data_IF_423892710119
#
_entry.id   IF_423892710119
#
_cell.length_a   1.000
_cell.length_b   1.000
_cell.length_c   1.000
_cell.angle_alpha   90.00
_cell.angle_beta   90.00
_cell.angle_gamma   90.00
#
_symmetry.space_group_name_H-M   'P 1'
#
loop_
_entity.id
_entity.type
_entity.pdbx_description
1 polymer ?
#
# COMPACT_ATOMS: atom_id res chain seq x y z
N UNK A 1 42.53 -28.14 22.44
CA UNK A 1 42.21 -26.93 23.36
C UNK A 1 40.85 -26.22 23.32
N UNK A 2 40.56 -25.89 24.22
CA UNK A 2 39.16 -25.22 24.54
C UNK A 2 38.73 -23.87 24.08
N UNK A 3 38.05 -23.41 23.22
CA UNK A 3 36.97 -22.25 23.41
C UNK A 3 35.73 -22.36 24.28
N UNK A 4 35.96 -22.00 25.05
CA UNK A 4 34.61 -21.81 25.84
C UNK A 4 34.17 -20.68 25.57
N UNK A 5 33.10 -20.99 25.44
CA UNK A 5 31.59 -20.47 25.44
C UNK A 5 31.17 -18.89 26.40
N UNK A 6 31.27 -17.63 26.33
CA UNK A 6 30.56 -16.55 26.70
C UNK A 6 28.98 -17.03 26.72
N UNK A 7 28.55 -17.87 27.79
CA UNK A 7 26.99 -18.41 27.63
C UNK A 7 26.54 -18.16 28.93
N UNK A 8 27.50 -18.23 29.96
CA UNK A 8 27.19 -18.39 31.68
C UNK A 8 26.83 -16.98 32.23
N UNK A 9 26.41 -15.95 32.27
CA UNK A 9 26.87 -15.15 33.25
C UNK A 9 25.51 -14.00 33.31
N UNK A 10 24.10 -14.70 32.97
CA UNK A 10 22.97 -14.29 33.00
C UNK A 10 22.20 -15.56 34.26
N UNK A 11 21.65 -14.53 34.99
CA UNK A 11 20.92 -15.48 36.16
C UNK A 11 19.70 -15.47 35.26
N UNK A 12 18.50 -16.00 35.70
CA UNK A 12 17.17 -16.08 34.62
C UNK A 12 16.53 -15.00 35.30
N UNK A 13 15.73 -14.17 34.66
CA UNK A 13 15.27 -13.11 34.90
C UNK A 13 13.76 -13.40 35.86
N UNK A 14 13.64 -13.91 37.49
CA UNK A 14 12.48 -14.57 37.68
C UNK A 14 11.57 -12.95 37.61
N UNK A 15 10.41 -13.12 36.96
CA UNK A 15 9.39 -12.00 37.28
C UNK A 15 8.81 -12.32 38.18
N UNK A 16 8.46 -11.43 39.08
CA UNK A 16 7.42 -11.34 40.16
C UNK A 16 6.67 -11.45 39.96
N UNK A 17 5.81 -12.53 40.85
CA UNK A 17 4.48 -12.86 40.81
C UNK A 17 3.70 -11.68 41.13
N UNK A 18 2.29 -11.72 39.94
CA UNK A 18 1.24 -10.74 39.94
C UNK A 18 0.20 -11.23 41.24
N UNK A 19 1.16 -10.46 42.57
CA UNK A 19 0.54 -10.23 43.67
C UNK A 19 0.10 -8.69 43.51
N UNK A 20 -1.25 -8.27 43.50
CA UNK A 20 -1.81 -7.33 43.66
C UNK A 20 -1.95 -6.52 44.95
N UNK A 21 -1.11 -6.05 44.90
CA UNK A 21 -1.06 -4.78 46.28
C UNK A 21 -0.59 -3.38 46.07
N UNK A 22 -1.69 -2.78 46.60
CA UNK A 22 -1.44 -1.45 46.49
C UNK A 22 -0.46 -0.24 46.72
N UNK A 23 0.26 0.17 45.71
CA UNK A 23 1.59 0.16 45.46
C UNK A 23 1.36 1.86 45.96
N UNK A 24 2.56 2.45 46.88
CA UNK A 24 2.29 3.86 47.18
C UNK A 24 3.01 4.68 46.15
N UNK A 25 2.38 6.15 46.01
CA UNK A 25 3.05 6.64 44.90
C UNK A 25 4.12 7.13 45.19
N UNK A 26 5.19 6.52 46.44
CA UNK A 26 6.13 7.04 46.51
C UNK A 26 7.15 5.99 45.68
N UNK A 27 6.83 4.36 45.85
CA UNK A 27 7.31 3.36 44.95
C UNK A 27 6.83 3.49 43.46
N UNK A 28 5.53 4.25 43.09
CA UNK A 28 5.58 3.81 41.69
C UNK A 28 6.59 4.88 41.12
N UNK A 29 6.89 5.87 41.82
CA UNK A 29 7.53 7.30 40.96
C UNK A 29 9.29 6.60 41.35
N UNK A 30 9.70 5.64 41.70
CA UNK A 30 10.71 4.72 42.05
C UNK A 30 11.00 3.74 41.05
N UNK A 31 9.56 3.32 40.54
CA UNK A 31 9.58 1.80 39.72
C UNK A 31 9.92 2.88 38.62
N UNK A 32 8.89 4.37 37.73
CA UNK A 32 9.37 4.79 36.48
C UNK A 32 10.48 5.55 36.82
N UNK A 33 11.04 6.24 37.63
CA UNK A 33 12.91 7.38 37.57
C UNK A 33 13.60 6.52 37.27
N UNK A 34 14.00 7.06 36.06
CA UNK A 34 14.95 7.11 35.02
C UNK A 34 15.94 7.81 34.83
N UNK A 35 16.93 7.87 35.22
CA UNK A 35 17.73 8.88 35.36
C UNK A 35 18.28 9.45 34.13
N UNK A 36 18.27 9.28 33.28
CA UNK A 36 18.37 9.26 31.80
C UNK A 36 17.19 10.44 31.18
N UNK A 37 15.79 10.51 31.42
CA UNK A 37 14.79 10.67 31.38
C UNK A 37 14.73 12.32 31.99
N UNK A 38 15.06 12.26 33.34
CA UNK A 38 15.66 13.63 34.23
C UNK A 38 16.36 14.30 33.56
N UNK A 39 17.91 13.80 33.23
CA UNK A 39 18.79 14.69 32.45
C UNK A 39 18.40 15.09 30.73
N UNK A 40 17.41 14.26 30.63
CA UNK A 40 17.04 14.86 29.49
C UNK A 40 15.90 16.05 29.65
N UNK A 41 15.24 15.91 30.49
CA UNK A 41 14.28 17.27 30.64
C UNK A 41 15.03 18.21 31.37
N UNK A 42 16.04 18.36 31.97
CA UNK A 42 16.70 19.30 32.63
C UNK A 42 18.02 19.73 31.57
N UNK A 43 17.97 18.73 30.63
CA UNK A 43 18.69 19.39 28.85
C UNK A 43 17.62 20.48 28.35
N UNK A 44 16.64 19.74 27.73
CA UNK A 44 15.28 20.62 27.87
C UNK A 44 14.88 21.39 28.25
N UNK A 45 14.92 21.91 29.52
CA UNK A 45 15.10 23.23 30.17
C UNK A 45 16.01 23.90 30.26
N UNK A 46 16.92 23.80 30.23
CA UNK A 46 18.20 24.46 29.62
C UNK A 46 18.18 25.40 27.95
N UNK A 47 17.61 24.87 27.56
CA UNK A 47 17.50 24.56 26.43
C UNK A 47 16.47 25.79 25.93
N UNK A 48 15.13 25.67 26.51
CA UNK A 48 14.31 26.63 26.73
C UNK A 48 14.42 28.44 27.16
N UNK A 49 15.22 27.96 28.61
CA UNK A 49 15.50 28.83 29.23
C UNK A 49 16.70 29.90 28.15
N UNK A 50 17.93 29.21 27.63
CA UNK A 50 18.62 29.91 26.56
C UNK A 50 17.84 30.46 25.56
N UNK A 51 16.66 30.18 24.92
CA UNK A 51 16.00 30.32 23.72
C UNK A 51 15.44 31.48 24.37
N UNK A 52 14.64 31.42 25.39
CA UNK A 52 13.84 32.89 25.95
C UNK A 52 14.89 33.57 26.44
N UNK A 53 15.69 34.09 26.76
CA UNK A 53 16.81 34.84 26.72
C UNK A 53 17.44 35.65 25.68
N UNK A 54 17.50 34.63 24.90
CA UNK A 54 18.30 35.54 22.93
C UNK A 54 16.64 35.89 22.84
N UNK A 55 15.57 35.70 22.83
CA UNK A 55 14.59 36.03 22.51
C UNK A 55 14.36 37.84 22.99
N UNK A 56 14.66 37.37 24.39
CA UNK A 56 14.09 38.83 25.15
C UNK A 56 15.37 39.68 24.83
N UNK A 57 16.69 39.50 24.29
CA UNK A 57 17.85 40.06 23.91
C UNK A 57 17.05 40.74 22.26
N UNK A 58 16.57 39.60 21.69
CA UNK A 58 16.41 40.41 20.25
C UNK A 58 15.42 41.68 20.14
N UNK A 59 14.37 41.29 21.44
CA UNK A 59 13.04 42.08 21.32
C UNK A 59 13.75 43.75 21.84
N UNK A 60 14.15 43.55 23.01
CA UNK A 60 15.12 44.87 23.57
C UNK A 60 15.99 45.25 22.73
N UNK A 61 16.64 44.98 21.58
CA UNK A 61 17.10 45.24 20.69
C UNK A 61 16.15 46.11 19.57
N UNK A 62 14.93 45.45 19.14
CA UNK A 62 14.19 45.74 18.47
C UNK A 62 13.23 46.91 19.32
N UNK A 63 12.95 47.44 19.87
CA UNK A 63 12.52 48.46 21.30
C UNK A 63 13.15 49.39 21.08
N UNK A 64 14.56 49.55 21.55
CA UNK A 64 15.70 50.83 20.81
C UNK A 64 16.55 50.27 19.71
N UNK A 65 16.12 49.91 18.87
CA UNK A 65 16.19 50.63 17.52
C UNK A 65 15.55 51.95 17.25
N UNK A 66 15.95 53.07 16.88
CA UNK A 66 15.88 54.31 16.40
C UNK A 66 15.13 53.77 14.76
N UNK A 67 13.54 54.89 14.86
CA UNK A 67 13.02 54.05 13.42
C UNK A 67 14.04 54.45 12.47
N UNK A 68 13.53 54.05 11.21
CA UNK A 68 14.61 54.34 9.92
C UNK A 68 14.05 55.60 9.44
N UNK A 69 14.75 56.27 9.49
CA UNK A 69 14.74 58.12 9.28
C UNK A 69 14.13 57.90 7.55
N UNK A 70 13.02 58.79 7.54
CA UNK A 70 11.85 59.11 6.55
C UNK A 70 12.68 59.37 5.21
N UNK A 71 12.57 58.32 4.24
CA UNK A 71 12.97 58.33 3.27
C UNK A 71 13.19 59.38 2.46
N UNK A 72 14.26 60.46 1.67
CA UNK A 72 14.13 61.78 1.69
C UNK A 72 13.36 61.42 0.14
N UNK A 73 12.11 62.14 0.34
CA UNK A 73 11.63 62.85 -1.05
C UNK A 73 12.61 62.94 -2.31
N UNK A 74 12.98 62.30 -3.48
CA UNK A 74 13.70 62.38 -4.72
C UNK A 74 12.81 62.89 -5.50
N UNK A 75 13.15 64.19 -6.30
CA UNK A 75 12.69 64.65 -7.34
C UNK A 75 11.64 63.62 -8.54
N UNK A 76 10.39 63.55 -8.94
CA UNK A 76 9.74 62.08 -9.40
C UNK A 76 10.36 61.88 -10.62
N UNK A 77 11.56 62.90 -11.28
CA UNK A 77 12.57 62.00 -12.46
C UNK A 77 13.27 61.17 -12.15
N UNK A 78 14.40 62.05 -11.11
CA UNK A 78 15.43 61.05 -10.52
C UNK A 78 15.36 60.11 -9.49
N UNK A 79 13.37 60.00 -8.91
CA UNK A 79 13.17 58.67 -8.26
C UNK A 79 12.81 57.94 -9.14
N UNK A 80 12.27 58.24 -10.78
CA UNK A 80 11.75 57.30 -11.82
C UNK A 80 13.62 56.73 -12.54
N UNK A 81 14.55 57.18 -12.73
CA UNK A 81 15.84 57.19 -13.29
C UNK A 81 16.32 55.92 -11.84
N UNK A 82 16.21 56.64 -10.84
CA UNK A 82 16.90 55.02 -9.51
C UNK A 82 15.98 54.24 -9.41
N UNK A 83 14.69 54.10 -10.15
CA UNK A 83 13.38 52.68 -9.95
C UNK A 83 14.31 52.01 -11.30
N UNK A 84 14.73 52.67 -12.48
CA UNK A 84 15.18 51.96 -13.50
C UNK A 84 16.47 51.28 -13.63
N UNK A 85 17.69 51.92 -12.85
CA UNK A 85 18.77 51.28 -12.70
C UNK A 85 18.64 50.27 -11.30
N UNK A 86 17.74 50.60 -9.96
CA UNK A 86 17.18 49.22 -9.72
C UNK A 86 16.85 48.07 -10.15
N UNK A 87 15.82 48.42 -11.49
CA UNK A 87 15.11 46.97 -11.99
C UNK A 87 16.38 46.22 -12.84
N UNK A 88 16.76 47.20 -13.39
CA UNK A 88 18.03 46.90 -14.33
C UNK A 88 18.87 46.07 -13.84
N UNK A 89 19.95 46.62 -12.91
CA UNK A 89 20.41 45.70 -11.67
C UNK A 89 20.01 44.16 -11.42
N UNK A 90 18.89 44.22 -10.73
CA UNK A 90 18.43 43.11 -10.26
C UNK A 90 18.18 42.08 -11.30
N UNK A 91 17.46 42.48 -12.73
CA UNK A 91 16.90 41.71 -13.47
C UNK A 91 19.03 41.17 -14.13
N UNK A 92 20.03 41.87 -14.39
CA UNK A 92 21.49 41.20 -14.25
C UNK A 92 21.86 40.02 -13.37
N UNK A 93 21.70 40.49 -12.24
CA UNK A 93 22.03 40.05 -10.61
C UNK A 93 21.09 38.47 -10.57
N UNK A 94 20.36 38.57 -11.06
CA UNK A 94 19.01 37.66 -11.06
C UNK A 94 19.45 36.81 -12.19
N UNK A 95 19.91 37.04 -13.53
CA UNK A 95 20.73 36.17 -14.72
C UNK A 95 21.77 35.62 -13.97
N UNK A 96 22.47 36.68 -13.38
CA UNK A 96 23.72 35.90 -12.87
C UNK A 96 23.78 34.78 -12.32
N UNK A 97 22.79 34.96 -11.13
CA UNK A 97 22.27 33.79 -9.99
C UNK A 97 21.72 32.36 -10.75
N UNK A 98 20.54 32.86 -11.60
CA UNK A 98 20.23 31.79 -12.68
C UNK A 98 21.48 31.27 -13.32
N UNK A 99 22.16 31.47 -13.67
CA UNK A 99 23.69 31.14 -14.44
C UNK A 99 24.82 30.06 -13.40
N UNK A 100 24.39 29.91 -12.16
CA UNK A 100 25.00 29.26 -11.33
C UNK A 100 24.57 27.61 -11.42
N UNK A 101 25.25 27.22 -11.14
CA UNK A 101 25.10 25.00 -11.71
C UNK A 101 24.55 24.75 -10.36
N UNK A 102 22.98 24.32 -10.89
CA UNK A 102 21.97 23.59 -9.80
C UNK A 102 22.21 22.01 -9.78
N UNK A 103 22.04 21.87 -8.36
CA UNK A 103 22.66 20.27 -8.35
C UNK A 103 21.57 19.47 -8.73
N UNK A 104 22.11 18.37 -9.90
CA UNK A 104 20.68 17.52 -10.50
C UNK A 104 19.97 16.98 -9.11
N UNK A 105 18.91 16.43 -9.59
CA UNK A 105 17.92 15.56 -8.93
C UNK A 105 18.67 13.83 -8.47
N UNK A 106 19.04 13.21 -7.88
CA UNK A 106 19.71 11.94 -7.49
C UNK A 106 18.76 11.04 -8.23
N UNK A 107 19.41 10.64 -9.24
CA UNK A 107 19.38 9.04 -9.65
C UNK A 107 17.93 8.20 -9.22
N UNK A 108 18.65 7.83 -8.05
CA UNK A 108 18.37 6.57 -7.16
C UNK A 108 17.18 6.94 -6.52
N UNK A 109 16.66 8.76 -6.30
CA UNK A 109 15.43 9.08 -6.04
C UNK A 109 14.31 8.85 -7.23
N UNK A 110 14.60 8.89 -8.55
CA UNK A 110 13.92 8.57 -10.02
C UNK A 110 13.59 7.46 -9.65
N UNK A 111 14.64 6.22 -9.65
CA UNK A 111 14.45 4.92 -9.84
C UNK A 111 13.53 4.93 -8.31
N UNK A 112 13.35 5.44 -7.47
CA UNK A 112 12.47 5.05 -5.94
C UNK A 112 11.41 5.27 -6.71
N UNK A 113 11.33 6.76 -7.02
CA UNK A 113 9.34 6.92 -7.71
C UNK A 113 9.24 6.22 -8.23
N UNK A 114 9.96 5.43 -9.75
CA UNK A 114 9.72 4.67 -10.48
C UNK A 114 9.14 2.85 -9.85
N UNK A 115 9.44 2.31 -8.56
CA UNK A 115 9.56 1.15 -8.04
C UNK A 115 8.30 1.57 -7.18
N UNK A 116 7.80 2.58 -7.04
CA UNK A 116 6.61 2.85 -6.47
C UNK A 116 5.24 2.33 -7.55
N UNK A 117 5.58 2.66 -9.43
CA UNK A 117 4.56 2.70 -10.31
C UNK A 117 4.39 0.86 -10.36
N UNK A 118 2.85 0.30 -10.13
CA UNK A 118 2.96 -1.41 -10.82
C UNK A 118 3.41 -1.28 -12.27
N UNK A 119 4.19 -2.55 -12.48
CA UNK A 119 5.04 -2.81 -13.94
C UNK A 119 3.93 -3.08 -14.80
N UNK A 120 2.57 -3.60 -14.21
CA UNK A 120 1.37 -3.35 -15.40
C UNK A 120 0.95 -1.62 -16.33
N UNK A 121 1.17 -0.86 -15.45
CA UNK A 121 1.19 0.40 -15.78
C UNK A 121 1.89 0.95 -16.62
N UNK A 122 3.19 0.75 -16.88
CA UNK A 122 4.73 0.50 -17.38
C UNK A 122 4.52 -0.22 -18.51
N UNK A 123 4.18 -0.98 -18.86
CA UNK A 123 4.21 -2.02 -19.76
C UNK A 123 3.74 -1.45 -20.71
N UNK A 124 4.19 -1.13 -21.97
CA UNK A 124 3.33 0.17 -23.16
C UNK A 124 3.73 1.07 -23.27
N UNK A 125 4.20 1.98 -22.26
CA UNK A 125 4.05 2.96 -22.37
C UNK A 125 5.32 3.98 -21.83
N UNK A 126 6.69 3.29 -22.12
CA UNK A 126 7.54 3.14 -21.47
C UNK A 126 8.12 5.24 -22.48
N UNK A 127 7.32 5.61 -23.74
CA UNK A 127 7.58 6.72 -24.19
C UNK A 127 6.97 7.95 -22.85
N UNK A 128 5.85 7.08 -22.35
CA UNK A 128 4.92 8.09 -21.84
C UNK A 128 6.08 8.57 -20.14
N UNK A 129 6.52 7.38 -19.92
CA UNK A 129 6.95 7.24 -19.02
C UNK A 129 8.63 8.08 -18.61
N UNK A 130 9.18 8.15 -19.86
CA UNK A 130 10.37 9.21 -19.77
C UNK A 130 9.51 10.15 -20.00
N UNK A 131 8.62 11.11 -20.53
CA UNK A 131 8.39 12.31 -20.63
C UNK A 131 7.97 13.20 -19.08
N UNK A 132 7.48 12.14 -18.88
CA UNK A 132 6.88 12.61 -17.11
C UNK A 132 8.27 12.88 -16.23
N UNK A 133 9.04 11.80 -16.62
CA UNK A 133 10.52 11.70 -15.61
C UNK A 133 11.28 13.23 -16.27
N UNK A 134 11.11 13.13 -17.27
CA UNK A 134 11.55 14.92 -18.00
C UNK A 134 11.35 16.19 -17.38
N UNK A 135 9.96 15.68 -17.22
CA UNK A 135 8.80 17.12 -16.71
C UNK A 135 9.64 17.41 -15.34
N UNK A 136 9.73 15.99 -14.72
CA UNK A 136 9.69 15.68 -13.07
C UNK A 136 11.24 16.77 -13.04
N UNK A 137 12.03 16.62 -13.92
CA UNK A 137 13.67 16.75 -13.36
C UNK A 137 13.47 18.84 -13.77
N UNK A 138 13.02 18.68 -15.33
CA UNK A 138 13.16 20.22 -15.69
C UNK A 138 12.18 21.43 -14.33
N UNK A 139 11.09 20.43 -13.51
CA UNK A 139 10.28 21.15 -12.46
C UNK A 139 11.12 21.51 -11.21
N UNK A 140 12.06 20.30 -10.85
CA UNK A 140 12.84 20.45 -10.11
C UNK A 140 14.30 21.34 -9.76
N UNK A 141 14.40 21.87 -11.39
CA UNK A 141 15.73 22.45 -11.88
C UNK A 141 14.78 23.68 -11.82
N UNK A 142 13.60 24.35 -12.23
CA UNK A 142 13.38 25.23 -12.54
C UNK A 142 12.81 25.84 -10.89
N UNK A 143 12.42 24.87 -10.04
CA UNK A 143 12.19 25.64 -8.85
C UNK A 143 13.60 25.45 -7.98
N UNK A 144 14.60 24.71 -8.02
CA UNK A 144 15.89 24.71 -7.50
C UNK A 144 16.71 26.07 -7.85
N UNK A 145 16.61 26.29 -8.85
CA UNK A 145 16.86 27.90 -9.58
C UNK A 145 16.37 29.32 -9.13
N UNK A 146 14.83 29.18 -8.75
CA UNK A 146 14.19 29.73 -8.22
C UNK A 146 14.39 30.39 -6.44
N UNK A 147 14.50 28.67 -6.13
CA UNK A 147 14.69 28.87 -4.74
C UNK A 147 16.32 29.42 -4.62
N UNK A 148 17.56 29.61 -5.69
CA UNK A 148 18.57 30.13 -5.31
C UNK A 148 18.44 31.42 -5.35
N UNK A 149 17.66 31.90 -6.37
CA UNK A 149 17.43 33.57 -6.80
C UNK A 149 17.04 34.16 -5.24
N UNK A 150 16.10 33.69 -4.89
CA UNK A 150 15.70 34.11 -3.94
C UNK A 150 16.21 34.01 -2.29
N UNK A 151 17.24 33.13 -1.88
CA UNK A 151 17.94 32.94 -0.93
C UNK A 151 18.99 33.91 -1.30
N UNK A 152 19.61 34.28 -2.56
CA UNK A 152 21.09 35.29 -2.61
C UNK A 152 20.55 36.72 -3.16
N UNK A 153 19.43 37.03 -3.83
CA UNK A 153 18.78 38.77 -3.94
C UNK A 153 17.33 38.73 -3.05
N UNK A 154 17.21 39.82 -2.69
CA UNK A 154 16.05 40.41 -2.09
C UNK A 154 15.40 40.97 -3.41
N UNK A 155 14.51 40.79 -3.74
CA UNK A 155 13.68 41.59 -4.97
C UNK A 155 13.23 43.09 -4.44
N UNK A 156 13.35 44.34 -5.05
CA UNK A 156 12.89 45.37 -4.76
C UNK A 156 12.03 45.95 -5.15
N UNK A 157 10.83 46.46 -4.54
CA UNK A 157 9.42 46.69 -4.59
C UNK A 157 9.66 47.77 -5.54
N UNK A 158 9.09 47.92 -6.52
CA UNK A 158 9.25 48.33 -7.80
C UNK A 158 8.88 48.20 -8.88
N UNK A 159 7.77 49.39 -9.59
CA UNK A 159 7.09 49.20 -11.08
C UNK A 159 7.79 48.89 -11.89
N UNK A 160 7.07 47.63 -12.44
CA UNK A 160 8.12 46.22 -13.71
C UNK A 160 8.86 45.50 -13.30
N UNK A 161 8.25 45.07 -11.94
CA UNK A 161 9.02 43.45 -11.12
C UNK A 161 7.68 42.78 -11.03
N UNK A 162 6.61 43.13 -11.51
CA UNK A 162 5.19 42.63 -11.29
C UNK A 162 5.28 41.42 -11.97
N UNK A 163 5.85 41.10 -13.48
CA UNK A 163 5.22 40.05 -14.03
C UNK A 163 6.58 39.28 -13.88
N UNK A 164 7.64 39.03 -12.73
CA UNK A 164 8.44 38.25 -12.24
C UNK A 164 7.77 37.42 -11.54
N UNK A 165 7.85 36.25 -11.99
CA UNK A 165 7.52 34.64 -11.41
C UNK A 165 7.46 34.81 -10.05
N UNK A 166 6.21 35.21 -9.10
CA UNK A 166 6.44 35.35 -7.65
C UNK A 166 5.46 34.47 -6.97
N UNK A 167 5.18 33.19 -7.51
CA UNK A 167 4.44 32.20 -6.84
C UNK A 167 5.30 31.90 -5.75
N UNK A 168 4.71 32.01 -4.94
CA UNK A 168 5.67 31.55 -3.41
C UNK A 168 6.07 30.20 -3.57
N UNK A 169 7.02 29.66 -3.20
CA UNK A 169 7.26 28.47 -3.00
C UNK A 169 5.99 27.63 -2.29
N UNK A 170 5.55 26.14 -3.39
CA UNK A 170 4.49 25.89 -2.64
C UNK A 170 4.26 25.36 -1.27
N UNK A 171 3.97 26.12 -0.46
CA UNK A 171 4.01 25.91 0.81
C UNK A 171 3.88 24.46 0.98
N UNK A 172 4.02 23.04 1.90
CA UNK A 172 3.26 22.14 2.19
C UNK A 172 2.14 22.61 2.60
N UNK A 173 0.72 22.22 2.20
CA UNK A 173 -0.27 22.96 2.44
C UNK A 173 -0.75 23.03 3.78
N UNK A 174 -0.12 24.19 4.82
CA UNK A 174 -0.66 24.49 5.97
C UNK A 174 -1.59 24.59 6.20
N UNK A 175 -2.68 23.81 6.96
CA UNK A 175 -4.19 24.02 6.74
C UNK A 175 -4.76 23.32 5.41
N UNK A 176 -4.18 21.98 5.45
CA UNK A 176 -5.27 21.26 4.66
C UNK A 176 -6.34 21.54 5.85
N UNK A 177 -7.18 22.32 5.86
CA UNK A 177 -8.58 22.58 6.65
C UNK A 177 -9.10 21.47 6.00
N UNK A 178 -9.24 20.10 6.61
CA UNK A 178 -10.30 18.94 6.60
C UNK A 178 -11.40 19.40 6.87
N UNK A 179 -11.97 20.34 7.22
CA UNK A 179 -13.53 21.24 7.86
C UNK A 179 -14.29 21.07 6.81
N UNK A 180 -14.00 20.74 5.87
CA UNK A 180 -14.77 20.64 4.18
C UNK A 180 -16.55 20.18 4.67
N UNK A 181 -17.67 20.36 3.76
CA UNK A 181 -18.35 19.68 4.07
C UNK A 181 -18.53 18.22 4.29
N UNK A 182 -17.93 17.88 3.78
CA UNK A 182 -17.60 16.97 3.52
C UNK A 182 -17.09 15.55 4.59
N UNK A 183 -16.63 16.49 5.78
CA UNK A 183 -16.00 15.87 6.42
C UNK A 183 -17.05 14.89 7.72
N UNK A 184 -18.46 15.83 7.55
CA UNK A 184 -19.47 15.30 9.15
C UNK A 184 -19.48 13.70 7.75
N UNK A 185 -19.74 13.85 6.02
CA UNK A 185 -19.83 12.66 5.49
C UNK A 185 -19.07 11.70 5.27
N UNK A 186 -18.05 11.74 5.54
CA UNK A 186 -16.50 10.90 5.72
C UNK A 186 -16.48 10.17 6.54
N UNK A 187 -17.05 11.33 7.99
CA UNK A 187 -16.79 10.26 8.89
C UNK A 187 -18.11 9.35 9.54
N UNK A 188 -19.22 9.76 8.57
CA UNK A 188 -20.11 8.77 8.96
C UNK A 188 -20.19 7.84 7.97
N UNK A 189 -19.90 7.92 6.95
CA UNK A 189 -19.36 6.31 6.16
C UNK A 189 -18.37 6.12 6.41
N UNK A 190 -17.09 6.39 6.97
CA UNK A 190 -16.43 5.63 7.77
C UNK A 190 -16.85 4.71 8.84
N UNK A 191 -17.43 5.45 9.69
CA UNK A 191 -18.49 4.69 11.00
C UNK A 191 -19.59 3.70 10.79
N UNK A 192 -19.76 3.99 9.50
CA UNK A 192 -21.09 2.98 8.98
C UNK A 192 -19.78 1.77 8.17
N UNK A 193 -19.27 1.94 7.44
CA UNK A 193 -18.34 0.96 7.38
C UNK A 193 -17.47 0.58 8.56
N UNK A 194 -16.66 0.86 9.28
CA UNK A 194 -16.64 0.15 10.70
C UNK A 194 -17.75 -0.34 11.59
N UNK A 195 -19.13 0.08 11.42
CA UNK A 195 -19.58 -0.48 11.99
C UNK A 195 -20.45 -1.94 11.36
N UNK A 196 -20.61 -1.83 10.44
CA UNK A 196 -21.12 -2.81 9.03
C UNK A 196 -20.37 -3.90 8.34
N UNK A 197 -18.86 -3.78 7.95
CA UNK A 197 -18.00 -4.41 7.10
C UNK A 197 -17.17 -5.61 7.93
N UNK A 198 -17.28 -5.47 9.36
CA UNK A 198 -16.47 -6.36 10.20
C UNK A 198 -15.00 -6.84 10.02
N UNK A 199 -14.34 -6.24 8.52
CA UNK A 199 -13.25 -7.09 8.27
C UNK A 199 -12.39 -7.51 9.01
N UNK A 200 -11.63 -6.44 10.38
CA UNK A 200 -10.83 -6.52 11.40
C UNK A 200 -10.74 -6.73 12.73
N UNK A 201 -12.28 -7.74 12.15
CA UNK A 201 -12.66 -8.81 13.58
C UNK A 201 -11.66 -9.71 13.77
N UNK A 202 -11.16 -10.11 14.59
CA UNK A 202 -9.83 -11.46 14.87
C UNK A 202 -10.88 -12.60 14.26
N UNK A 203 -12.15 -12.86 14.18
CA UNK A 203 -12.55 -14.10 13.76
C UNK A 203 -12.43 -14.02 12.45
N UNK A 204 -12.52 -12.94 11.50
CA UNK A 204 -12.71 -13.09 10.24
C UNK A 204 -10.75 -13.42 10.03
N UNK A 205 -9.96 -12.43 10.55
CA UNK A 205 -8.39 -13.17 10.16
C UNK A 205 -8.06 -14.79 10.73
N UNK A 206 -8.68 -15.21 11.59
CA UNK A 206 -8.93 -17.17 11.88
C UNK A 206 -9.33 -17.58 10.74
N UNK A 207 -10.80 -17.30 10.35
CA UNK A 207 -11.39 -17.94 9.36
C UNK A 207 -10.20 -17.60 7.84
N UNK A 208 -10.02 -16.65 7.69
CA UNK A 208 -9.00 -15.99 6.54
C UNK A 208 -7.79 -17.43 6.74
N UNK A 209 -7.06 -17.37 7.76
CA UNK A 209 -6.18 -18.32 8.07
C UNK A 209 -6.30 -19.95 7.44
N UNK A 210 -7.75 -20.33 8.33
CA UNK A 210 -8.39 -21.79 7.70
C UNK A 210 -8.11 -21.75 6.71
N UNK A 211 -8.83 -20.95 5.73
CA UNK A 211 -8.83 -21.21 4.39
C UNK A 211 -7.17 -20.87 3.60
N UNK A 212 -6.39 -20.33 4.03
CA UNK A 212 -5.18 -19.85 3.49
C UNK A 212 -4.54 -21.49 3.55
N UNK A 213 -4.91 -21.82 5.10
CA UNK A 213 -4.12 -23.29 5.14
C UNK A 213 -4.80 -24.37 4.84
N UNK A 214 -5.85 -24.72 4.69
CA UNK A 214 -6.40 -25.79 3.87
C UNK A 214 -6.32 -25.46 1.79
N UNK A 215 -7.27 -24.69 1.93
CA UNK A 215 -6.92 -23.91 0.44
C UNK A 215 -6.18 -23.80 -0.31
N UNK A 216 -5.01 -23.02 0.14
CA UNK A 216 -4.21 -22.36 -0.84
C UNK A 216 -3.37 -23.31 -1.84
N UNK A 217 -3.08 -24.78 -1.26
CA UNK A 217 -2.23 -25.57 -2.28
C UNK A 217 -3.43 -26.54 -2.63
N UNK A 218 -4.37 -26.52 -2.55
CA UNK A 218 -5.64 -27.57 -2.88
C UNK A 218 -6.21 -26.69 -4.64
N UNK A 219 -6.41 -28.36 -5.51
CA UNK A 219 -7.22 -28.19 -6.57
C UNK A 219 -8.30 -29.05 -6.33
N UNK A 220 -9.75 -28.74 -7.06
CA UNK A 220 -10.18 -29.57 -6.96
C UNK A 220 -10.27 -30.56 -7.79
N UNK A 221 -9.86 -30.63 -8.78
CA UNK A 221 -9.00 -31.69 -9.83
C UNK A 221 -6.94 -31.70 -9.48
N UNK A 222 -6.80 -32.72 -9.66
CA UNK A 222 -5.09 -32.57 -9.80
C UNK A 222 -5.46 -33.35 -11.77
N UNK A 223 -4.87 -31.87 -12.75
CA UNK A 223 -4.48 -32.63 -14.02
C UNK A 223 -3.15 -32.69 -14.19
N UNK A 224 -1.86 -33.10 -13.40
CA UNK A 224 -1.19 -33.56 -13.62
C UNK A 224 -1.34 -35.05 -13.78
N UNK A 225 -2.07 -35.46 -12.67
CA UNK A 225 -2.55 -37.23 -13.35
C UNK A 225 -2.57 -37.71 -14.49
N UNK A 226 -3.54 -36.90 -14.99
CA UNK A 226 -4.31 -37.58 -16.14
C UNK A 226 -3.05 -37.54 -17.39
N UNK A 227 -1.62 -37.08 -17.45
CA UNK A 227 -0.59 -36.88 -17.91
C UNK A 227 0.20 -38.35 -18.07
N UNK A 228 0.19 -38.68 -16.97
CA UNK A 228 0.86 -40.13 -16.47
C UNK A 228 -0.12 -41.28 -16.90
N UNK A 229 -1.46 -40.94 -16.97
CA UNK A 229 -2.21 -41.74 -17.85
C UNK A 229 -2.15 -42.18 -19.28
N UNK A 230 -1.32 -41.45 -19.86
CA UNK A 230 -1.36 -41.44 -21.25
C UNK A 230 -2.71 -41.07 -22.54
N UNK A 231 -3.25 -41.36 -23.86
CA UNK A 231 -4.04 -40.43 -23.92
C UNK A 231 -5.11 -41.10 -23.04
N UNK A 232 -5.94 -39.85 -23.21
CA UNK A 232 -7.40 -39.91 -22.04
C UNK A 232 -8.62 -39.95 -23.18
N UNK A 233 -9.44 -40.64 -22.93
CA UNK A 233 -10.69 -40.81 -23.45
C UNK A 233 -11.71 -40.24 -23.08
N UNK A 234 -12.27 -39.28 -23.67
CA UNK A 234 -13.89 -38.59 -22.91
C UNK A 234 -14.34 -38.84 -21.79
N UNK A 235 -15.08 -39.56 -22.10
CA UNK A 235 -15.94 -40.44 -21.11
C UNK A 235 -14.75 -41.07 -19.73
N UNK A 236 -13.80 -41.32 -19.96
CA UNK A 236 -13.11 -41.63 -19.13
C UNK A 236 -12.71 -39.86 -18.00
N UNK A 237 -12.27 -39.31 -18.71
CA UNK A 237 -12.29 -37.69 -18.04
C UNK A 237 -13.19 -37.29 -17.81
N UNK A 238 -14.26 -37.70 -18.10
CA UNK A 238 -15.92 -36.60 -17.65
C UNK A 238 -16.24 -37.60 -15.91
N UNK A 239 -15.64 -38.59 -16.02
CA UNK A 239 -15.82 -39.59 -15.10
C UNK A 239 -14.84 -39.13 -13.62
N UNK A 240 -13.79 -39.17 -14.61
CA UNK A 240 -12.91 -38.59 -13.46
C UNK A 240 -12.77 -37.77 -12.59
N UNK A 241 -13.17 -36.47 -13.38
CA UNK A 241 -13.20 -34.92 -13.07
C UNK A 241 -14.42 -35.16 -12.01
N UNK A 242 -16.14 -35.51 -12.26
CA UNK A 242 -17.00 -35.57 -11.82
C UNK A 242 -16.69 -36.61 -10.07
N UNK A 243 -15.59 -37.49 -10.55
CA UNK A 243 -15.58 -38.17 -9.08
C UNK A 243 -14.77 -37.31 -8.57
N UNK A 244 -13.69 -36.23 -8.79
CA UNK A 244 -12.46 -35.98 -7.99
C UNK A 244 -13.61 -34.75 -7.22
N UNK A 245 -14.01 -33.60 -8.05
CA UNK A 245 -15.06 -33.38 -7.48
C UNK A 245 -16.04 -33.74 -6.53
N UNK A 246 -16.46 -34.33 -6.53
CA UNK A 246 -17.43 -35.05 -5.30
C UNK A 246 -16.33 -35.56 -3.98
N UNK A 247 -14.84 -35.99 -4.76
CA UNK A 247 -13.69 -36.35 -3.52
C UNK A 247 -13.47 -34.54 -2.92
N UNK A 248 -13.54 -33.84 -3.50
CA UNK A 248 -12.73 -32.69 -2.96
C UNK A 248 -14.21 -32.24 -2.41
N UNK A 249 -15.07 -31.87 -2.74
CA UNK A 249 -16.49 -31.48 -2.11
C UNK A 249 -16.17 -32.06 -0.62
N UNK A 250 -16.29 -33.22 -0.47
CA UNK A 250 -16.25 -34.08 1.40
C UNK A 250 -14.67 -33.87 1.70
N UNK A 251 -14.00 -33.36 0.84
CA UNK A 251 -12.82 -33.55 1.70
C UNK A 251 -13.10 -31.92 2.60
N UNK A 252 -13.95 -30.84 1.30
CA UNK A 252 -13.97 -29.73 1.83
C UNK A 252 -14.54 -29.30 3.04
N UNK A 253 -15.83 -30.11 3.27
CA UNK A 253 -16.61 -30.25 4.22
C UNK A 253 -16.61 -30.79 5.58
N UNK A 254 -15.63 -31.89 5.47
CA UNK A 254 -15.07 -32.26 6.71
C UNK A 254 -13.57 -31.99 6.97
N UNK A 255 -12.90 -31.01 6.17
CA UNK A 255 -11.86 -30.14 6.78
C UNK A 255 -12.01 -28.90 7.36
N UNK A 256 -12.04 -28.18 6.27
CA UNK A 256 -12.29 -26.81 6.53
C UNK A 256 -13.90 -26.35 7.29
N UNK A 257 -14.40 -27.11 6.21
CA UNK A 257 -15.60 -26.78 6.96
C UNK A 257 -15.98 -27.08 8.36
N UNK A 258 -15.86 -27.97 8.95
CA UNK A 258 -15.68 -28.80 10.32
C UNK A 258 -14.83 -27.36 11.35
N UNK A 259 -13.93 -27.16 10.44
CA UNK A 259 -13.09 -26.07 11.61
C UNK A 259 -13.91 -24.52 11.48
N UNK A 260 -14.09 -24.37 10.50
CA UNK A 260 -15.81 -23.16 10.44
C UNK A 260 -16.01 -23.22 11.41
N UNK A 261 -17.09 -24.41 11.60
CA UNK A 261 -18.19 -24.43 11.92
C UNK A 261 -17.82 -24.44 13.75
N UNK A 262 -16.60 -25.40 14.30
CA UNK A 262 -15.97 -25.28 15.61
C UNK A 262 -15.43 -23.84 16.13
N UNK A 263 -15.17 -22.76 15.16
CA UNK A 263 -15.06 -21.64 15.60
C UNK A 263 -16.31 -20.85 15.50
N UNK A 264 -17.50 -20.91 15.10
CA UNK A 264 -18.82 -20.23 15.13
C UNK A 264 -19.33 -20.74 16.34
N UNK A 265 -18.90 -21.99 16.96
CA UNK A 265 -19.99 -22.72 17.85
C UNK A 265 -18.82 -22.64 19.37
N UNK A 266 -17.94 -21.88 19.26
CA UNK A 266 -17.56 -20.72 20.49
C UNK A 266 -18.22 -19.50 20.17
N UNK A 267 -18.98 -19.69 22.03
CA UNK A 267 -20.09 -18.15 22.46
C UNK A 267 -19.23 -17.34 22.88
N UNK A 268 -18.14 -17.17 22.78
CA UNK A 268 -16.64 -16.27 23.17
C UNK A 268 -16.82 -15.60 21.69
N UNK A 269 -16.76 -15.72 20.90
CA UNK A 269 -17.26 -14.70 19.12
C UNK A 269 -17.75 -13.39 19.36
N UNK A 270 -19.17 -13.63 20.14
CA UNK A 270 -20.41 -12.98 20.23
C UNK A 270 -20.06 -12.18 20.90
N UNK A 271 -19.04 -12.28 22.33
CA UNK A 271 -19.06 -10.92 23.42
C UNK A 271 -17.86 -9.90 22.79
N UNK A 272 -19.02 -8.92 22.92
CA UNK A 272 -18.57 -7.38 22.52
C UNK A 272 -19.45 -7.00 21.06
N UNK A 273 -20.25 -7.66 20.46
CA UNK A 273 -21.29 -7.57 19.37
C UNK A 273 -22.60 -7.43 20.13
N UNK A 274 -23.03 -6.44 19.93
CA UNK A 274 -23.86 -5.87 19.24
C UNK A 274 -25.22 -6.29 19.05
N UNK A 275 -26.51 -6.43 19.53
CA UNK A 275 -27.21 -7.66 18.70
C UNK A 275 -27.50 -6.89 17.57
N UNK A 276 -27.60 -5.85 16.98
CA UNK A 276 -28.01 -4.88 15.91
C UNK A 276 -27.10 -5.52 15.22
N UNK A 277 -25.97 -5.82 15.18
CA UNK A 277 -24.81 -5.95 14.48
C UNK A 277 -24.52 -7.82 13.88
N UNK A 278 -25.00 -8.47 14.47
CA UNK A 278 -24.76 -9.76 14.14
C UNK A 278 -25.36 -10.05 12.78
N UNK A 279 -26.22 -9.52 12.46
CA UNK A 279 -26.52 -10.16 10.62
C UNK A 279 -25.93 -9.53 9.85
N UNK A 280 -24.99 -8.29 10.17
CA UNK A 280 -24.17 -7.82 8.87
C UNK A 280 -22.65 -8.57 9.23
N UNK A 281 -22.01 -9.15 10.69
CA UNK A 281 -21.84 -9.81 11.04
C UNK A 281 -21.15 -11.09 10.12
N UNK A 282 -22.38 -11.93 10.06
CA UNK A 282 -22.40 -13.10 9.42
C UNK A 282 -22.52 -13.03 7.65
N UNK A 283 -22.99 -11.86 7.23
CA UNK A 283 -22.73 -11.22 5.91
C UNK A 283 -21.21 -11.44 5.27
N UNK A 284 -20.50 -10.60 6.42
CA UNK A 284 -19.54 -10.70 6.49
C UNK A 284 -18.51 -12.21 6.35
N UNK A 285 -18.90 -12.59 7.17
CA UNK A 285 -18.54 -14.66 7.11
C UNK A 285 -18.67 -15.04 5.94
N UNK A 286 -20.18 -14.58 5.86
CA UNK A 286 -20.69 -15.75 4.48
C UNK A 286 -19.72 -14.84 2.96
N UNK A 287 -19.91 -13.78 2.65
CA UNK A 287 -18.83 -13.06 1.78
C UNK A 287 -17.28 -13.85 2.06
N UNK A 288 -16.28 -13.41 2.86
CA UNK A 288 -15.38 -14.17 3.06
C UNK A 288 -15.70 -15.75 2.46
N UNK A 289 -16.03 -16.59 3.05
CA UNK A 289 -16.24 -18.02 2.99
C UNK A 289 -16.49 -18.16 1.21
N UNK A 290 -17.50 -17.44 0.73
CA UNK A 290 -17.82 -17.65 -0.78
C UNK A 290 -16.49 -16.69 -1.57
N UNK A 291 -15.91 -16.01 -1.03
CA UNK A 291 -14.27 -15.59 -1.71
C UNK A 291 -13.12 -16.60 -1.83
N UNK A 292 -13.36 -17.28 -0.52
CA UNK A 292 -12.16 -18.22 -0.37
C UNK A 292 -12.58 -19.66 -1.84
N UNK A 293 -13.87 -19.76 -1.44
CA UNK A 293 -14.24 -21.23 -2.81
C UNK A 293 -14.35 -20.52 -3.91
N UNK A 294 -14.81 -18.96 -4.06
CA UNK A 294 -14.70 -19.04 -5.92
C UNK A 294 -13.00 -18.44 -5.86
N UNK A 295 -12.28 -18.49 -4.85
CA UNK A 295 -10.80 -18.39 -5.57
C UNK A 295 -10.27 -19.98 -6.21
N UNK A 296 -10.62 -20.74 -5.00
CA UNK A 296 -10.60 -22.48 -4.98
C UNK A 296 -11.35 -22.54 -6.61
N UNK A 297 -12.12 -22.48 -7.13
CA UNK A 297 -12.88 -22.46 -8.05
C UNK A 297 -12.01 -21.43 -9.33
N UNK A 298 -12.00 -20.56 -9.27
CA UNK A 298 -10.88 -19.74 -10.30
C UNK A 298 -9.65 -20.50 -10.45
N UNK A 299 -8.65 -20.88 -9.34
CA UNK A 299 -7.61 -21.49 -9.39
C UNK A 299 -7.52 -22.82 -9.94
N UNK A 300 -8.33 -23.72 -9.93
CA UNK A 300 -9.33 -24.87 -10.67
C UNK A 300 -9.39 -24.61 -11.99
N UNK A 301 -9.65 -23.97 -12.40
CA UNK A 301 -10.18 -23.30 -14.13
C UNK A 301 -9.02 -22.70 -14.11
N UNK A 302 -8.18 -21.84 -13.93
CA UNK A 302 -6.93 -21.74 -14.69
C UNK A 302 -6.06 -22.63 -14.51
N UNK A 303 -5.76 -23.93 -13.74
CA UNK A 303 -5.24 -24.82 -13.83
C UNK A 303 -5.42 -25.83 -14.78
N UNK A 304 -6.77 -26.18 -15.28
CA UNK A 304 -7.57 -26.42 -16.76
C UNK A 304 -7.08 -25.66 -17.93
N UNK A 305 -7.06 -24.36 -17.83
CA UNK A 305 -7.07 -23.52 -19.05
C UNK A 305 -5.43 -23.91 -19.07
N UNK A 306 -4.55 -23.52 -18.54
CA UNK A 306 -3.06 -23.28 -18.48
C UNK A 306 -2.49 -24.73 -19.31
N UNK A 307 -3.54 -25.94 -19.21
CA UNK A 307 -2.86 -27.23 -20.36
C UNK A 307 -3.17 -27.17 -21.51
N UNK A 308 -3.72 -26.07 -22.01
CA UNK A 308 -4.05 -25.57 -23.65
C UNK A 308 -2.98 -24.63 -23.98
N UNK A 309 -2.24 -24.32 -23.29
CA UNK A 309 -1.29 -23.03 -23.13
C UNK A 309 0.30 -23.64 -24.24
N UNK A 310 0.01 -23.27 -25.56
CA UNK A 310 0.52 -23.76 -27.00
C UNK A 310 2.86 -23.65 -26.23
N UNK A 311 2.65 -22.33 -25.73
CA UNK A 311 4.18 -22.12 -25.25
C UNK A 311 4.46 -23.65 -24.03
N UNK A 312 3.66 -24.47 -23.57
CA UNK A 312 4.16 -25.02 -22.49
C UNK A 312 3.75 -26.64 -23.04
N UNK A 313 4.41 -27.24 -24.01
CA UNK A 313 3.85 -28.17 -24.88
C UNK A 313 4.49 -29.38 -23.83
N UNK A 314 5.21 -29.27 -22.91
CA UNK A 314 5.00 -30.43 -21.87
C UNK A 314 3.97 -30.67 -21.38
N UNK A 315 3.04 -29.76 -20.96
CA UNK A 315 1.46 -29.60 -20.37
C UNK A 315 0.12 -29.76 -21.12
N UNK A 316 0.72 -30.11 -22.38
CA UNK A 316 -0.26 -30.50 -23.18
C UNK A 316 -1.25 -31.73 -23.53
N UNK A 317 -2.99 -31.65 -23.21
CA UNK A 317 -3.53 -32.36 -22.93
C UNK A 317 -4.14 -33.53 -24.13
N UNK A 318 -3.21 -34.92 -24.06
CA UNK A 318 -3.33 -35.56 -25.57
C UNK A 318 -4.94 -37.00 -25.49
N UNK A 319 -5.66 -36.56 -26.03
CA UNK A 319 -7.18 -36.88 -26.42
C UNK A 319 -6.98 -38.33 -27.36
N UNK A 320 -7.43 -39.40 -26.46
CA UNK A 320 -7.47 -40.68 -28.01
C UNK A 320 -8.55 -39.98 -29.01
N UNK A 321 -8.03 -40.21 -30.25
CA UNK A 321 -8.97 -40.36 -31.34
C UNK A 321 -8.63 -41.83 -31.82
N UNK A 322 -9.84 -41.65 -32.98
CA UNK A 322 -10.32 -43.28 -33.58
C UNK A 322 -10.56 -42.67 -34.78
N UNK A 323 -10.32 -43.18 -35.70
CA UNK A 323 -10.64 -42.94 -37.11
C UNK A 323 -11.51 -44.06 -37.59
N UNK A 324 -13.62 -43.38 -37.50
CA UNK A 324 -14.15 -44.46 -38.04
C UNK A 324 -14.67 -44.46 -39.99
N UNK A 325 -14.90 -45.39 -40.03
CA UNK A 325 -15.51 -44.97 -41.64
C UNK A 325 -17.16 -44.91 -41.25
N UNK A 326 -17.78 -44.23 -41.38
CA UNK A 326 -19.76 -44.34 -41.78
C UNK A 326 -19.66 -43.78 -43.07
N UNK A 327 -20.86 -44.50 -43.17
CA UNK A 327 -21.26 -43.92 -44.69
C UNK A 327 -20.31 -43.45 -45.70
N UNK A 328 -19.36 -44.15 -46.20
CA UNK A 328 -18.41 -44.23 -46.91
C UNK A 328 -17.75 -43.01 -46.56
N UNK A 329 -17.64 -42.13 -45.34
CA UNK A 329 -16.62 -41.17 -45.09
C UNK A 329 -15.75 -41.32 -43.61
N UNK A 330 -14.55 -41.00 -44.18
CA UNK A 330 -13.69 -40.91 -42.99
C UNK A 330 -14.35 -39.84 -42.04
N UNK A 331 -14.62 -40.36 -40.83
CA UNK A 331 -14.71 -39.21 -39.75
C UNK A 331 -13.84 -39.67 -38.25
N UNK A 332 -13.48 -38.97 -37.67
CA UNK A 332 -12.91 -38.45 -36.51
C UNK A 332 -13.79 -39.15 -35.33
N UNK A 333 -14.01 -40.43 -34.09
CA UNK A 333 -14.53 -40.27 -33.35
C UNK A 333 -13.49 -40.32 -32.08
N UNK A 334 -14.04 -39.28 -30.94
CA UNK A 334 -15.24 -37.59 -31.19
C UNK A 334 -14.55 -37.23 -31.73
N UNK A 335 -16.24 -36.53 -32.32
CA UNK A 335 -15.63 -35.25 -33.20
C UNK A 335 -15.16 -34.02 -32.57
N UNK A 336 -14.51 -33.05 -33.53
CA UNK A 336 -14.38 -31.65 -32.98
C UNK A 336 -15.42 -30.97 -31.55
N UNK A 337 -17.03 -31.05 -32.16
CA UNK A 337 -17.47 -30.86 -31.20
C UNK A 337 -18.01 -31.03 -30.16
N UNK A 338 -18.04 -33.10 -29.93
CA UNK A 338 -17.59 -34.11 -28.99
C UNK A 338 -16.81 -33.57 -27.59
N UNK A 339 -15.63 -33.12 -28.21
CA UNK A 339 -14.90 -32.50 -27.69
C UNK A 339 -14.54 -31.06 -27.08
N UNK A 340 -15.19 -29.84 -27.84
CA UNK A 340 -15.93 -28.50 -27.16
C UNK A 340 -16.49 -28.99 -26.11
N UNK A 341 -17.86 -29.54 -26.36
CA UNK A 341 -18.68 -30.07 -25.08
C UNK A 341 -18.03 -31.16 -23.96
N UNK A 342 -17.01 -31.63 -24.86
CA UNK A 342 -16.22 -32.24 -23.09
C UNK A 342 -15.83 -31.40 -22.33
N UNK A 343 -14.84 -29.92 -22.81
CA UNK A 343 -14.10 -29.05 -22.02
C UNK A 343 -15.15 -28.48 -21.42
N UNK A 344 -16.19 -27.94 -22.12
CA UNK A 344 -17.33 -26.88 -21.87
C UNK A 344 -17.83 -27.81 -20.43
N UNK A 345 -17.78 -29.12 -20.31
CA UNK A 345 -18.36 -30.19 -19.25
C UNK A 345 -17.66 -30.07 -18.25
N UNK A 346 -16.42 -29.90 -18.66
CA UNK A 346 -15.37 -29.83 -17.69
C UNK A 346 -15.19 -28.61 -16.53
N UNK A 347 -15.55 -27.45 -17.37
CA UNK A 347 -15.74 -25.93 -16.73
C UNK A 347 -16.62 -25.94 -16.05
N UNK A 348 -17.79 -26.53 -16.59
CA UNK A 348 -19.18 -26.19 -15.79
C UNK A 348 -19.00 -27.30 -14.81
N UNK A 349 -18.41 -28.45 -14.64
CA UNK A 349 -18.81 -29.42 -13.31
C UNK A 349 -17.97 -29.00 -12.62
N UNK A 350 -16.53 -28.24 -12.40
CA UNK A 350 -15.63 -27.44 -11.43
C UNK A 350 -17.01 -26.72 -10.63
N UNK A 351 -17.71 -25.65 -11.69
CA UNK A 351 -18.21 -24.38 -11.19
C UNK A 351 -19.21 -24.84 -10.16
N UNK A 352 -19.75 -26.35 -10.74
CA UNK A 352 -20.92 -26.75 -9.74
C UNK A 352 -20.44 -27.06 -8.63
N UNK A 353 -19.01 -27.45 -8.49
CA UNK A 353 -18.28 -28.65 -7.03
C UNK A 353 -18.76 -27.95 -5.77
N UNK A 354 -18.92 -26.51 -5.89
CA UNK A 354 -18.79 -25.50 -4.50
C UNK A 354 -20.14 -24.77 -4.55
N UNK A 355 -21.10 -24.95 -5.05
CA UNK A 355 -22.56 -24.30 -5.11
C UNK A 355 -23.81 -24.96 -4.13
#
# INVERSE_FOLDING_TARGET
SHKKTLRTLFLPTVLPSSVTSNISPLQNKLLTYRRCNEQQKMINQLLIDRALEVYRVSMEEKYHREPVPPIPELPSTVRKYFFNILTTNYLFMKKCVQSNPVVPIQQQRLMSMLALVPQSLMEGRELLTEKLLQEIIRDYEKSMRRCMVRNVLIKPDVKGLEYEEEAPLPLSPLGLDFSRPWHNSFIQARNQILSKLHILHPTMKTLLDFGCTALATFLIVDFSSFRLKGPVDIESLKTDVSLSCSKAEEKILNTWYQRVVSLFTQKEILKGLKLDQVDSFYNCVSTLMSNQLKELLRRTVEAFVKLFDPEDGNCLLLFKMELTLDENKMEFYPSFQDLEEAILFIVTRIGQTVQ
#
